data_IF_261111110845
#
_entry.id   IF_261111110845
#
_cell.length_a   1.000
_cell.length_b   1.000
_cell.length_c   1.000
_cell.angle_alpha   90.00
_cell.angle_beta   90.00
_cell.angle_gamma   90.00
#
_symmetry.space_group_name_H-M   'P 1'
#
loop_
_entity.id
_entity.type
_entity.pdbx_description
1 polymer ?
#
# COMPACT_ATOMS: atom_id res chain seq x y z
N UNK A 1 13.99 0.45 10.94
CA UNK A 1 12.58 0.88 10.44
C UNK A 1 13.15 2.34 10.07
N UNK A 2 12.72 3.27 11.50
CA UNK A 2 12.65 4.91 10.81
C UNK A 2 13.20 5.27 9.63
N UNK A 3 14.50 4.89 9.68
CA UNK A 3 14.75 5.49 8.62
C UNK A 3 14.62 5.33 7.22
N UNK A 4 14.34 4.11 6.99
CA UNK A 4 13.61 3.60 5.75
C UNK A 4 12.21 4.32 5.45
N UNK A 5 11.52 4.52 6.10
CA UNK A 5 10.19 4.82 6.43
C UNK A 5 10.31 6.58 6.31
N UNK A 6 11.41 7.29 6.99
CA UNK A 6 12.22 8.79 6.75
C UNK A 6 12.40 8.71 5.11
N UNK A 7 13.25 8.22 4.43
CA UNK A 7 13.58 8.38 2.91
C UNK A 7 12.69 7.75 2.44
N UNK A 8 11.94 7.11 2.36
CA UNK A 8 10.60 7.08 1.20
C UNK A 8 9.75 8.32 1.65
N UNK A 9 9.39 9.21 2.70
CA UNK A 9 8.82 10.04 2.97
C UNK A 9 9.76 11.36 1.86
N UNK A 10 11.06 11.60 1.69
CA UNK A 10 11.76 12.70 1.84
C UNK A 10 11.51 12.10 0.59
N UNK A 11 11.30 10.75 -0.39
CA UNK A 11 11.46 10.75 -1.77
C UNK A 11 9.88 10.99 -2.65
N UNK A 12 9.20 10.93 -2.10
CA UNK A 12 7.76 11.62 -1.90
C UNK A 12 7.06 12.55 -1.85
N UNK A 13 7.81 13.36 -0.87
CA UNK A 13 7.62 14.95 -0.49
C UNK A 13 7.52 16.02 -1.94
N UNK A 14 8.37 15.84 -3.00
CA UNK A 14 7.61 16.45 -4.09
C UNK A 14 6.49 16.56 -4.36
N UNK A 15 5.57 15.37 -4.25
CA UNK A 15 4.35 15.36 -5.07
C UNK A 15 3.08 15.95 -4.02
N UNK A 16 3.92 16.49 -2.61
CA UNK A 16 2.60 16.88 -1.62
C UNK A 16 1.94 16.11 -1.10
N UNK A 17 1.82 14.83 -0.99
CA UNK A 17 0.41 14.18 -0.64
C UNK A 17 -0.04 14.94 0.62
N UNK A 18 -1.72 14.50 1.01
CA UNK A 18 -2.34 15.07 2.02
C UNK A 18 -1.99 13.68 3.51
N UNK A 19 -1.40 12.69 2.93
CA UNK A 19 -1.11 11.57 3.89
C UNK A 19 -0.31 10.13 2.92
N UNK A 20 -0.11 9.32 3.62
CA UNK A 20 0.24 8.22 2.97
C UNK A 20 0.20 6.45 3.87
N UNK A 21 0.16 5.70 2.70
CA UNK A 21 -0.49 4.18 2.89
C UNK A 21 0.86 3.75 2.94
N UNK A 22 0.90 2.44 3.88
CA UNK A 22 2.53 1.60 4.30
C UNK A 22 2.07 0.55 4.34
N UNK A 23 2.41 -0.44 3.95
CA UNK A 23 1.83 -2.04 4.39
C UNK A 23 3.11 -3.02 3.58
N UNK A 24 2.95 -4.46 4.07
CA UNK A 24 3.37 -5.53 3.02
C UNK A 24 2.34 -6.11 3.05
N UNK A 25 2.27 -7.17 1.83
CA UNK A 25 1.61 -8.42 1.53
C UNK A 25 2.40 -9.46 1.39
N UNK A 26 1.87 -10.74 2.19
CA UNK A 26 2.81 -11.79 2.39
C UNK A 26 1.83 -12.99 2.17
N UNK A 27 2.55 -13.71 1.23
CA UNK A 27 2.25 -14.98 0.50
C UNK A 27 0.98 -15.16 -0.46
N UNK A 28 0.40 -15.58 -1.54
CA UNK A 28 -0.38 -15.77 -2.34
C UNK A 28 -2.00 -14.87 -1.89
N UNK A 29 -1.92 -15.75 -0.84
CA UNK A 29 -3.12 -14.90 0.23
C UNK A 29 -3.84 -13.95 0.42
N UNK A 30 -2.31 -13.08 1.04
CA UNK A 30 -2.02 -12.28 0.78
C UNK A 30 -1.87 -10.70 0.00
N UNK A 31 -1.80 -11.15 -1.03
CA UNK A 31 -1.67 -10.72 -2.45
C UNK A 31 -0.58 -10.03 -2.75
N UNK A 32 0.75 -11.09 -2.30
CA UNK A 32 1.93 -10.96 -2.71
C UNK A 32 2.38 -11.80 -4.22
N UNK A 33 2.19 -10.72 -5.16
CA UNK A 33 2.63 -10.89 -6.64
C UNK A 33 4.11 -11.15 -6.93
N UNK A 34 5.46 -10.24 -6.05
CA UNK A 34 6.13 -10.79 -6.74
C UNK A 34 7.25 -11.03 -4.99
N UNK A 35 7.66 -12.18 -5.10
CA UNK A 35 7.82 -13.15 -4.16
C UNK A 35 9.35 -12.76 -3.64
N UNK A 36 9.25 -11.40 -2.96
CA UNK A 36 10.59 -10.87 -2.97
C UNK A 36 9.96 -10.16 -1.58
N UNK A 37 10.57 -9.63 -0.64
CA UNK A 37 10.00 -8.59 0.52
C UNK A 37 9.83 -7.23 0.06
N UNK A 38 9.35 -6.67 -0.22
CA UNK A 38 8.79 -5.64 -0.41
C UNK A 38 8.04 -4.83 0.34
N UNK A 39 8.75 -2.85 0.78
CA UNK A 39 7.41 -2.12 1.08
C UNK A 39 6.67 -1.22 0.05
N UNK A 40 5.29 -1.33 0.12
CA UNK A 40 4.61 -0.44 -0.40
C UNK A 40 4.31 0.68 0.36
N UNK A 41 5.07 1.86 -0.44
CA UNK A 41 4.74 3.35 0.39
C UNK A 41 3.88 4.36 -1.32
N UNK A 42 2.67 4.25 -0.48
CA UNK A 42 1.92 4.96 -1.34
C UNK A 42 0.83 6.38 -0.98
N UNK A 43 1.38 7.32 -1.97
CA UNK A 43 1.19 9.00 -1.32
C UNK A 43 0.06 8.99 -2.06
N UNK A 44 -0.92 9.60 -0.81
CA UNK A 44 -2.53 9.64 -0.61
C UNK A 44 -2.89 11.38 -0.85
N UNK A 45 -3.88 11.25 -1.21
CA UNK A 45 -4.67 12.75 -2.03
C UNK A 45 -5.64 12.81 -1.58
N UNK A 46 -6.57 13.85 -0.85
CA UNK A 46 -7.19 13.95 -0.21
C UNK A 46 -8.56 14.07 -0.76
N UNK A 47 -8.52 14.61 -2.65
CA UNK A 47 -9.48 14.48 -3.47
C UNK A 47 -9.22 13.46 -4.50
N UNK A 48 -8.80 12.28 -3.99
CA UNK A 48 -8.52 11.04 -4.80
C UNK A 48 -9.68 10.32 -4.82
N UNK A 49 -9.78 9.27 -5.75
CA UNK A 49 -11.05 8.50 -5.92
C UNK A 49 -10.77 7.32 -4.68
N UNK A 50 -9.90 7.22 -4.14
CA UNK A 50 -9.17 5.84 -3.58
C UNK A 50 -9.03 6.38 -2.00
N UNK A 51 -8.89 7.39 -1.47
CA UNK A 51 -9.45 8.01 -0.33
C UNK A 51 -9.59 7.41 0.53
N UNK A 52 -9.01 7.02 1.73
CA UNK A 52 -9.30 6.63 3.24
C UNK A 52 -9.47 5.09 2.53
N UNK A 53 -8.81 4.56 1.43
CA UNK A 53 -8.84 3.02 1.50
C UNK A 53 -7.51 2.52 1.33
N UNK A 54 -7.45 1.45 2.23
CA UNK A 54 -5.72 0.72 2.04
C UNK A 54 -5.60 -0.11 1.08
N UNK A 55 -3.97 -0.67 1.41
CA UNK A 55 -3.40 -1.36 0.18
C UNK A 55 -4.22 -2.63 -0.48
N UNK A 56 -5.20 -2.67 0.57
CA UNK A 56 -5.70 -4.26 -0.13
C UNK A 56 -6.81 -3.62 -1.89
N UNK A 57 -7.32 -2.44 -1.11
CA UNK A 57 -8.35 -1.99 -2.27
C UNK A 57 -7.95 -1.65 -3.60
N UNK A 58 -6.59 -1.45 -3.85
CA UNK A 58 -6.03 -0.97 -4.85
C UNK A 58 -5.83 -2.28 -6.07
N UNK A 59 -5.90 -3.79 -4.92
CA UNK A 59 -5.80 -4.77 -5.83
C UNK A 59 -7.14 -5.54 -6.36
N UNK A 60 -7.37 -5.92 -7.37
CA UNK A 60 -8.45 -6.74 -7.87
C UNK A 60 -8.94 -7.83 -6.87
N UNK A 61 -10.39 -7.13 -6.56
CA UNK A 61 -10.94 -8.38 -4.97
C UNK A 61 -11.71 -9.45 -5.94
N UNK A 62 -10.97 -10.47 -6.11
CA UNK A 62 -11.58 -11.77 -6.38
C UNK A 62 -12.57 -12.10 -5.11
N UNK A 63 -13.88 -12.51 -5.33
CA UNK A 63 -14.70 -12.84 -3.87
C UNK A 63 -13.96 -14.10 -3.31
N UNK A 64 -13.82 -13.93 -2.36
CA UNK A 64 -12.67 -14.93 -1.42
C UNK A 64 -13.94 -15.40 -0.25
N UNK A 65 -14.92 -16.40 -0.60
CA UNK A 65 -15.48 -16.66 0.75
C UNK A 65 -14.24 -18.04 0.77
N UNK A 66 -14.53 -17.75 2.28
CA UNK A 66 -13.99 -19.05 3.03
C UNK A 66 -15.09 -20.79 2.33
N UNK A 67 -14.70 -21.39 1.95
CA UNK A 67 -15.36 -23.13 2.03
C UNK A 67 -15.31 -23.13 3.61
N UNK A 68 -16.55 -23.58 3.95
CA UNK A 68 -16.42 -24.40 5.12
C UNK A 68 -15.84 -25.33 5.75
#
# INVERSE_FOLDING_TARGET
MPEMLALAKSHLSPLKPDGFTIGWNVGAVGGQHVFHTHLHVIARFADEPNAGKGIRFMHRQAPVGRPD
#
